data_IF_476394998566
#
_entry.id   IF_476394998566
#
_cell.length_a   1.000
_cell.length_b   1.000
_cell.length_c   1.000
_cell.angle_alpha   90.00
_cell.angle_beta   90.00
_cell.angle_gamma   90.00
#
_symmetry.space_group_name_H-M   'P 1'
#
loop_
_entity.id
_entity.type
_entity.pdbx_description
1 polymer ?
#
# COMPACT_ATOMS: atom_id res chain seq x y z
N UNK A 1 15.16 -9.18 -5.94
CA UNK A 1 15.61 -10.38 -5.29
C UNK A 1 14.63 -10.96 -4.14
N UNK A 2 13.90 -12.25 -4.05
CA UNK A 2 12.92 -12.07 -3.15
C UNK A 2 13.81 -12.51 -1.32
N UNK A 3 13.73 -11.94 -0.34
CA UNK A 3 14.23 -12.31 0.58
C UNK A 3 13.53 -14.07 1.11
N UNK A 4 15.01 -14.61 1.14
CA UNK A 4 14.91 -15.89 1.90
C UNK A 4 14.27 -16.06 3.34
N UNK A 5 13.61 -16.73 3.29
CA UNK A 5 12.86 -16.94 4.74
C UNK A 5 13.14 -16.94 6.33
N UNK A 6 14.06 -16.16 6.31
CA UNK A 6 14.95 -15.86 7.56
C UNK A 6 14.79 -14.42 7.87
N UNK A 7 14.88 -13.77 6.54
CA UNK A 7 15.28 -12.20 6.74
C UNK A 7 14.02 -11.69 6.62
N UNK A 8 12.77 -11.30 6.83
CA UNK A 8 11.95 -10.66 7.51
C UNK A 8 11.67 -10.04 8.97
N UNK A 9 11.57 -10.89 9.48
CA UNK A 9 11.81 -10.48 10.84
C UNK A 9 13.08 -9.74 11.43
N UNK A 10 14.06 -10.15 10.54
CA UNK A 10 15.47 -9.08 10.65
C UNK A 10 14.94 -7.70 10.40
N UNK A 11 14.55 -7.95 9.23
CA UNK A 11 14.37 -6.26 8.67
C UNK A 11 13.56 -5.68 9.03
N UNK A 12 12.26 -6.21 9.68
CA UNK A 12 11.91 -5.12 10.79
C UNK A 12 12.17 -4.87 11.82
N UNK A 13 13.06 -6.09 12.52
CA UNK A 13 13.81 -5.36 13.72
C UNK A 13 15.02 -4.29 12.90
N UNK A 14 15.38 -4.92 11.79
CA UNK A 14 16.35 -3.50 11.79
C UNK A 14 15.47 -1.99 11.67
N UNK A 15 14.49 -2.05 10.89
CA UNK A 15 13.81 -0.74 10.66
C UNK A 15 13.00 -0.47 12.07
N UNK A 16 12.81 -0.89 12.76
CA UNK A 16 12.31 -0.62 14.64
C UNK A 16 13.25 -0.09 15.27
N UNK A 17 14.60 -0.59 15.16
CA UNK A 17 15.98 -0.08 15.83
C UNK A 17 16.17 1.22 15.02
N UNK A 18 16.37 1.53 13.61
CA UNK A 18 16.26 2.76 12.71
C UNK A 18 15.65 3.56 13.10
N UNK A 19 14.48 3.71 13.70
CA UNK A 19 13.62 4.65 13.81
C UNK A 19 13.03 4.32 15.03
N UNK A 20 13.43 3.86 15.97
CA UNK A 20 13.22 4.35 17.24
C UNK A 20 11.78 3.65 17.84
N UNK A 21 11.54 2.92 17.22
CA UNK A 21 10.34 1.99 17.26
C UNK A 21 9.91 1.70 18.70
N UNK A 22 8.56 2.06 19.53
CA UNK A 22 8.10 1.96 20.10
C UNK A 22 7.26 0.58 20.32
N UNK A 23 7.14 -0.57 20.95
CA UNK A 23 5.94 -1.49 21.06
C UNK A 23 4.75 -1.40 20.89
N UNK A 24 4.04 -0.90 19.78
CA UNK A 24 2.74 -0.10 19.43
C UNK A 24 2.02 -1.69 19.56
N UNK A 25 1.16 -1.98 20.34
CA UNK A 25 -0.15 -3.12 19.67
C UNK A 25 -0.72 -3.28 18.24
N UNK A 26 -1.16 -3.99 17.26
CA UNK A 26 -0.75 -5.33 17.73
C UNK A 26 0.80 -5.60 16.96
N UNK A 27 1.82 -4.92 17.13
CA UNK A 27 3.37 -4.89 16.24
C UNK A 27 3.95 -6.65 16.73
N UNK A 28 3.82 -7.06 17.74
CA UNK A 28 4.22 -8.73 18.50
C UNK A 28 3.08 -9.47 17.58
N UNK A 29 2.07 -9.31 17.66
CA UNK A 29 1.20 -10.28 17.02
C UNK A 29 1.02 -10.58 15.32
N UNK A 30 1.98 -9.21 14.49
CA UNK A 30 1.94 -9.37 13.32
C UNK A 30 3.90 -10.34 13.01
N UNK A 31 4.62 -9.70 13.96
CA UNK A 31 6.05 -10.28 13.69
C UNK A 31 5.29 -12.13 14.20
N UNK A 32 4.82 -12.47 14.90
CA UNK A 32 4.47 -13.57 15.24
C UNK A 32 3.85 -14.20 14.42
N UNK A 33 2.72 -13.46 13.39
CA UNK A 33 2.61 -13.94 11.94
C UNK A 33 3.44 -14.14 11.02
N UNK A 34 4.24 -13.57 10.51
CA UNK A 34 5.29 -13.13 10.02
C UNK A 34 6.11 -14.61 10.32
N UNK A 35 7.06 -14.40 11.64
CA UNK A 35 7.14 -16.05 12.13
C UNK A 35 6.66 -17.53 11.08
N UNK A 36 5.32 -17.49 11.78
CA UNK A 36 4.74 -18.71 10.99
C UNK A 36 4.73 -18.60 9.34
N UNK A 37 4.64 -17.92 9.09
CA UNK A 37 4.41 -17.73 7.57
C UNK A 37 6.05 -18.38 7.02
N UNK A 38 7.39 -17.38 7.57
CA UNK A 38 8.55 -18.35 7.44
C UNK A 38 8.51 -19.45 7.72
N UNK A 39 8.44 -20.17 8.77
CA UNK A 39 8.83 -21.07 9.33
C UNK A 39 7.83 -22.38 8.80
N UNK A 40 6.74 -21.97 8.84
CA UNK A 40 5.53 -23.24 9.12
C UNK A 40 4.88 -23.67 7.60
N UNK A 41 4.67 -22.16 6.85
CA UNK A 41 4.24 -22.37 5.53
C UNK A 41 5.17 -22.41 4.32
N UNK A 42 6.76 -22.23 4.80
CA UNK A 42 7.59 -22.26 3.36
C UNK A 42 7.24 -21.51 2.34
N UNK A 43 6.41 -20.39 3.05
CA UNK A 43 6.17 -19.63 2.00
C UNK A 43 7.61 -18.75 1.31
N UNK A 44 8.22 -19.44 0.47
CA UNK A 44 9.53 -18.52 0.31
C UNK A 44 9.28 -17.59 -0.73
N UNK A 45 8.31 -16.70 -1.38
CA UNK A 45 7.90 -16.14 -2.22
C UNK A 45 7.42 -14.89 -1.50
N UNK A 46 6.97 -14.73 -0.45
CA UNK A 46 6.69 -13.56 0.44
C UNK A 46 7.51 -12.27 0.56
N UNK A 47 7.07 -11.13 -0.21
CA UNK A 47 7.41 -10.07 0.34
C UNK A 47 7.48 -9.29 1.22
N UNK A 48 8.27 -8.61 1.48
CA UNK A 48 8.07 -7.58 2.80
C UNK A 48 7.92 -6.07 2.46
N UNK A 49 7.07 -5.40 2.28
CA UNK A 49 7.65 -3.95 2.81
C UNK A 49 7.41 -3.14 3.94
N UNK A 50 8.09 -2.63 4.22
CA UNK A 50 8.06 -1.26 5.38
C UNK A 50 8.28 0.04 5.04
N UNK A 51 7.16 0.85 5.35
CA UNK A 51 7.48 2.19 5.32
C UNK A 51 6.79 3.34 6.25
N UNK A 52 7.44 4.61 5.80
CA UNK A 52 7.16 5.52 6.28
C UNK A 52 6.25 6.60 6.03
N UNK A 53 4.77 7.11 6.88
CA UNK A 53 4.63 8.20 6.70
C UNK A 53 5.24 9.21 7.56
N UNK A 54 5.60 10.16 6.39
CA UNK A 54 6.13 11.88 7.22
C UNK A 54 4.58 12.73 7.14
N UNK A 55 4.20 13.41 7.95
CA UNK A 55 3.36 14.81 8.46
C UNK A 55 4.02 15.62 8.96
N UNK A 56 4.57 16.67 8.19
CA UNK A 56 5.83 18.01 8.28
C UNK A 56 7.04 16.84 8.91
N UNK A 57 7.00 17.28 10.11
CA UNK A 57 8.16 16.70 10.74
C UNK A 57 7.84 15.50 11.78
N UNK A 58 6.88 15.09 11.69
CA UNK A 58 6.43 14.12 12.36
C UNK A 58 6.67 12.21 11.23
N UNK A 59 7.29 11.31 11.94
CA UNK A 59 7.49 10.42 11.27
C UNK A 59 6.45 9.30 11.89
N UNK A 60 5.92 8.38 10.88
CA UNK A 60 5.08 7.40 11.96
C UNK A 60 5.52 5.85 10.60
N UNK A 61 6.76 5.26 11.76
CA UNK A 61 7.34 4.11 10.92
C UNK A 61 6.82 2.96 11.20
N UNK A 62 5.66 2.57 11.89
CA UNK A 62 4.99 1.14 12.53
C UNK A 62 4.25 0.85 11.63
N UNK A 63 4.67 0.60 9.99
CA UNK A 63 4.06 0.34 9.14
C UNK A 63 4.72 -0.79 8.18
N UNK A 64 4.08 -1.49 8.19
CA UNK A 64 4.53 -2.86 7.46
C UNK A 64 3.52 -3.93 7.21
N UNK A 65 3.96 -4.27 5.44
CA UNK A 65 2.84 -5.26 4.67
C UNK A 65 3.53 -6.32 3.95
N UNK A 66 2.79 -7.57 4.35
CA UNK A 66 3.53 -8.96 3.89
C UNK A 66 2.30 -8.65 2.54
N UNK A 67 3.25 -9.52 1.23
CA UNK A 67 2.51 -10.16 0.38
C UNK A 67 2.68 -10.96 -0.10
N UNK A 68 1.59 -12.23 -0.89
CA UNK A 68 1.72 -13.22 -1.00
C UNK A 68 1.85 -13.10 -2.76
N UNK A 69 2.28 -13.48 -3.34
CA UNK A 69 2.19 -13.70 -4.65
C UNK A 69 1.29 -14.92 -4.64
N UNK A 70 0.56 -15.29 -6.11
CA UNK A 70 -0.25 -16.22 -5.83
C UNK A 70 -1.52 -16.12 -5.06
N UNK A 71 -2.82 -16.73 -5.12
CA UNK A 71 -3.91 -17.20 -4.63
C UNK A 71 -3.69 -18.41 -3.91
N UNK A 72 -3.72 -17.68 -2.51
CA UNK A 72 -4.33 -19.09 -1.71
C UNK A 72 -5.19 -18.94 -1.03
N UNK A 73 -6.56 -19.29 -0.68
CA UNK A 73 -7.35 -19.91 0.53
C UNK A 73 -6.07 -19.39 1.69
N UNK A 74 -5.94 -20.48 1.90
CA UNK A 74 -4.65 -21.00 3.08
C UNK A 74 -4.27 -19.77 3.40
N UNK A 75 -3.50 -18.93 2.66
CA UNK A 75 -3.00 -17.31 2.79
C UNK A 75 -4.51 -16.42 3.56
N UNK A 76 -5.22 -16.29 2.70
CA UNK A 76 -6.32 -15.44 2.65
C UNK A 76 -6.81 -15.65 4.62
N UNK A 77 -6.82 -17.17 4.45
CA UNK A 77 -7.70 -17.88 6.14
C UNK A 77 -6.63 -17.43 7.34
N UNK A 78 -5.28 -17.65 6.74
CA UNK A 78 -4.16 -17.00 7.50
C UNK A 78 -3.94 -15.49 8.14
N UNK A 79 -4.42 -14.67 7.12
CA UNK A 79 -4.58 -13.23 7.63
C UNK A 79 -6.58 -13.20 8.38
N UNK A 80 -7.32 -13.80 7.75
CA UNK A 80 -8.32 -13.69 8.94
C UNK A 80 -8.11 -14.39 10.10
N UNK A 81 -7.36 -14.90 10.40
CA UNK A 81 -6.96 -15.68 12.00
C UNK A 81 -6.18 -14.74 12.49
N UNK A 82 -5.61 -13.74 11.94
CA UNK A 82 -4.44 -12.50 12.23
C UNK A 82 -5.32 -11.98 12.79
N UNK A 83 -7.03 -11.06 11.95
CA UNK A 83 -7.69 -10.24 12.63
C UNK A 83 -8.46 -10.67 13.50
N UNK A 84 -8.96 -11.95 13.43
CA UNK A 84 -9.30 -12.28 14.74
C UNK A 84 -8.80 -12.50 16.33
N UNK A 85 -7.26 -13.16 16.11
CA UNK A 85 -6.70 -12.44 16.78
C UNK A 85 -6.45 -11.01 17.91
N UNK A 86 -6.22 -10.01 17.10
CA UNK A 86 -6.12 -8.77 16.83
C UNK A 86 -7.61 -8.35 17.78
N UNK A 87 -8.41 -8.63 17.23
CA UNK A 87 -9.94 -8.44 17.33
C UNK A 87 -10.29 -9.10 19.36
N UNK A 88 -9.56 -10.22 19.68
CA UNK A 88 -9.79 -10.63 20.82
C UNK A 88 -9.65 -9.71 22.14
N UNK A 89 -8.90 -8.50 21.88
CA UNK A 89 -8.74 -7.81 22.69
C UNK A 89 -9.95 -6.70 22.48
N UNK A 90 -10.03 -6.52 24.42
CA UNK A 90 -11.44 -5.99 24.09
C UNK A 90 -11.88 -5.07 23.89
N UNK A 91 -11.08 -3.89 23.79
CA UNK A 91 -10.80 -2.33 23.22
C UNK A 91 -11.03 -1.99 21.87
N UNK A 92 -10.41 -3.49 20.69
CA UNK A 92 -10.86 -4.07 19.66
C UNK A 92 -12.08 -3.95 18.82
N UNK A 93 -12.28 -3.35 18.14
CA UNK A 93 -13.28 -3.64 16.71
C UNK A 93 -13.19 -3.48 15.62
N UNK A 94 -13.43 -4.61 14.68
CA UNK A 94 -12.84 -4.49 13.27
C UNK A 94 -14.40 -4.49 12.22
N UNK A 95 -14.49 -3.81 11.65
CA UNK A 95 -15.50 -3.57 10.56
C UNK A 95 -15.03 -4.18 9.22
N UNK A 96 -15.47 -5.69 9.11
CA UNK A 96 -15.05 -6.06 7.77
C UNK A 96 -16.36 -6.40 6.69
N UNK A 97 -17.15 -5.40 7.02
CA UNK A 97 -18.56 -5.29 5.81
C UNK A 97 -18.15 -5.12 4.75
N UNK A 98 -16.95 -4.05 4.05
CA UNK A 98 -16.70 -3.82 3.31
C UNK A 98 -16.16 -4.79 2.36
N UNK A 99 -15.13 -5.65 3.12
CA UNK A 99 -14.59 -6.43 2.66
C UNK A 99 -15.26 -7.41 2.42
N UNK A 100 -16.44 -8.31 2.92
CA UNK A 100 -17.29 -8.99 2.55
C UNK A 100 -18.18 -8.40 1.27
N UNK A 101 -18.54 -7.52 2.01
CA UNK A 101 -19.54 -7.35 0.60
C UNK A 101 -19.07 -7.67 -0.78
N UNK A 102 -17.66 -6.94 -0.74
CA UNK A 102 -16.35 -7.11 -2.40
C UNK A 102 -16.44 -8.53 -2.29
N UNK A 103 -15.96 -9.56 -1.63
CA UNK A 103 -15.32 -11.01 -1.45
C UNK A 103 -17.00 -11.54 -1.97
N UNK A 104 -18.13 -11.30 -1.08
CA UNK A 104 -19.43 -12.46 -1.56
C UNK A 104 -19.35 -13.58 -1.40
N UNK A 105 -20.12 -14.11 -2.70
CA UNK A 105 -20.26 -16.05 -2.16
C UNK A 105 -19.68 -16.48 -3.55
N UNK A 106 -19.23 -15.53 -4.50
CA UNK A 106 -19.24 -16.00 -6.13
C UNK A 106 -17.61 -15.50 -6.33
N UNK A 107 -16.80 -15.58 -5.37
CA UNK A 107 -15.54 -14.59 -5.60
C UNK A 107 -14.65 -15.89 -5.74
N UNK A 108 -14.14 -15.61 -7.47
CA UNK A 108 -13.36 -16.27 -8.53
C UNK A 108 -11.80 -16.41 -7.84
N UNK A 109 -11.09 -17.33 -6.93
CA UNK A 109 -10.09 -16.45 -6.30
C UNK A 109 -9.37 -16.86 -7.50
N UNK A 110 -8.82 -17.88 -8.65
CA UNK A 110 -8.45 -18.24 -10.29
C UNK A 110 -8.09 -16.64 -10.43
N UNK A 111 -8.80 -15.57 -10.69
CA UNK A 111 -8.60 -13.96 -10.68
C UNK A 111 -7.97 -13.07 -9.68
N UNK A 112 -7.79 -13.46 -8.31
CA UNK A 112 -6.74 -12.61 -7.77
C UNK A 112 -5.17 -13.06 -7.92
N UNK A 113 -4.69 -12.31 -8.02
CA UNK A 113 -3.28 -12.60 -8.81
C UNK A 113 -2.28 -12.11 -7.35
N UNK A 114 -2.56 -11.20 -6.65
CA UNK A 114 -1.83 -10.94 -5.25
C UNK A 114 -2.75 -10.86 -3.85
N UNK A 115 -2.50 -11.36 -3.01
CA UNK A 115 -2.77 -10.71 -1.64
C UNK A 115 -1.65 -9.93 -0.35
N UNK A 116 -2.12 -9.06 0.09
CA UNK A 116 -1.22 -8.36 1.32
C UNK A 116 -2.34 -8.23 2.54
N UNK A 117 -1.32 -8.70 3.74
CA UNK A 117 -1.32 -8.12 5.12
C UNK A 117 -0.74 -7.21 5.42
N UNK A 118 -1.47 -6.03 5.72
CA UNK A 118 -0.53 -5.02 6.36
C UNK A 118 -0.90 -4.59 8.06
N UNK A 119 0.16 -3.75 8.56
CA UNK A 119 -0.15 -2.88 10.05
C UNK A 119 0.56 -1.66 9.45
N UNK A 120 -0.54 -0.46 10.06
CA UNK A 120 0.07 0.68 10.01
C UNK A 120 -0.76 1.19 11.73
N UNK A 121 0.45 1.31 12.69
CA UNK A 121 0.14 1.40 13.56
C UNK A 121 0.75 3.01 14.89
N UNK A 122 0.02 3.29 15.32
CA UNK A 122 -0.20 4.90 15.63
C UNK A 122 -0.09 4.08 17.57
N UNK A 123 0.29 5.67 17.90
CA UNK A 123 0.42 5.56 19.52
C UNK A 123 -1.07 5.54 20.06
N UNK A 124 -2.13 6.32 19.64
CA UNK A 124 -3.26 6.11 19.74
C UNK A 124 -4.00 4.75 19.18
N UNK A 125 -4.48 3.66 19.99
CA UNK A 125 -4.95 2.83 19.53
C UNK A 125 -6.10 3.16 18.11
N UNK A 126 -6.99 4.29 18.38
CA UNK A 126 -8.02 4.08 17.73
C UNK A 126 -7.51 4.70 16.12
N UNK A 127 -6.25 5.46 15.99
CA UNK A 127 -5.94 5.48 14.73
C UNK A 127 -5.20 4.69 13.98
N UNK A 128 -4.66 3.49 14.98
CA UNK A 128 -4.01 2.13 14.60
C UNK A 128 -5.39 1.49 13.62
N UNK A 129 -4.42 1.04 12.32
CA UNK A 129 -5.55 0.00 11.47
C UNK A 129 -4.61 -1.45 11.38
N UNK A 130 -5.74 -2.77 11.03
CA UNK A 130 -4.91 -3.31 9.94
C UNK A 130 -5.23 -3.42 8.39
N UNK A 131 -4.74 -3.33 7.25
CA UNK A 131 -4.48 -3.91 6.33
C UNK A 131 -4.73 -4.98 5.77
N UNK A 132 -5.90 -4.85 4.44
CA UNK A 132 -5.65 -6.15 3.22
C UNK A 132 -5.95 -5.33 1.88
N UNK A 133 -4.92 -5.95 1.10
CA UNK A 133 -5.00 -5.23 -0.06
C UNK A 133 -4.99 -6.68 -1.05
N UNK A 134 -5.72 -6.66 -2.33
CA UNK A 134 -6.31 -7.87 -2.77
C UNK A 134 -5.54 -7.34 -4.45
N UNK A 135 -4.99 -7.60 -5.55
CA UNK A 135 -5.17 -7.47 -7.00
C UNK A 135 -6.07 -9.32 -8.20
N UNK A 136 -7.00 -7.95 -8.07
CA UNK A 136 -7.85 -9.14 -9.34
C UNK A 136 -7.37 -8.54 -10.75
N UNK A 137 -7.10 -9.36 -11.59
CA UNK A 137 -7.28 -9.61 -13.23
C UNK A 137 -7.99 -10.14 -13.91
N UNK A 138 -8.43 -9.17 -14.92
CA UNK A 138 -10.04 -10.28 -15.80
C UNK A 138 -10.98 -10.36 -15.10
N UNK A 139 -11.65 -10.04 -14.17
CA UNK A 139 -12.20 -9.69 -12.93
C UNK A 139 -13.73 -8.39 -13.67
N UNK A 140 -13.94 -8.30 -14.45
CA UNK A 140 -14.73 -7.06 -14.81
C UNK A 140 -16.14 -7.05 -13.69
N UNK A 141 -16.91 -8.34 -13.25
CA UNK A 141 -18.02 -8.06 -12.41
C UNK A 141 -17.30 -7.54 -11.02
N UNK A 142 -15.97 -7.81 -10.54
CA UNK A 142 -15.72 -7.54 -9.29
C UNK A 142 -14.82 -6.00 -9.04
N UNK A 143 -14.27 -5.64 -10.50
CA UNK A 143 -13.92 -4.53 -10.78
C UNK A 143 -15.24 -3.21 -10.76
N UNK A 144 -16.53 -3.88 -11.26
CA UNK A 144 -17.48 -2.72 -11.45
C UNK A 144 -17.95 -2.90 -9.90
N UNK A 145 -17.86 -3.98 -9.23
CA UNK A 145 -18.19 -4.52 -7.60
C UNK A 145 -17.46 -3.14 -6.69
N UNK A 146 -16.24 -3.34 -7.09
CA UNK A 146 -15.36 -2.35 -6.47
C UNK A 146 -15.81 -1.11 -6.65
N UNK A 147 -16.21 -0.09 -7.57
CA UNK A 147 -16.40 0.67 -8.02
C UNK A 147 -17.53 1.14 -7.23
N UNK A 148 -18.56 0.46 -7.68
CA UNK A 148 -19.66 1.14 -6.78
C UNK A 148 -19.62 0.70 -5.05
N UNK A 149 -18.90 -0.06 -4.73
CA UNK A 149 -18.39 -0.14 -2.91
C UNK A 149 -17.98 1.76 -2.78
N UNK A 150 -17.31 2.22 -3.74
CA UNK A 150 -16.01 3.02 -3.92
C UNK A 150 -16.99 4.68 -4.60
N UNK A 151 -18.46 4.47 -4.43
CA UNK A 151 -18.79 5.73 -4.59
C UNK A 151 -19.69 5.69 -5.69
N UNK A 152 -19.34 4.56 -6.57
CA UNK A 152 -19.89 4.62 -8.69
C UNK A 152 -18.66 5.32 -9.10
N UNK A 153 -18.55 4.94 -10.38
CA UNK A 153 -18.08 5.53 -11.48
C UNK A 153 -17.76 7.02 -11.81
N UNK A 154 -17.03 7.82 -11.81
CA UNK A 154 -16.76 9.04 -12.19
C UNK A 154 -16.38 9.77 -13.00
N UNK A 155 -15.95 10.60 -13.68
CA UNK A 155 -14.84 10.47 -14.56
C UNK A 155 -13.24 10.29 -14.59
N UNK A 156 -12.87 10.63 -13.20
CA UNK A 156 -11.62 10.19 -13.00
C UNK A 156 -11.61 8.83 -12.51
N UNK A 157 -12.23 7.90 -12.45
CA UNK A 157 -12.64 6.86 -11.87
C UNK A 157 -12.16 5.63 -13.63
N UNK A 158 -12.75 6.64 -14.39
CA UNK A 158 -13.02 6.56 -16.03
C UNK A 158 -11.87 6.24 -16.53
N UNK A 159 -10.85 7.80 -16.04
CA UNK A 159 -10.16 7.59 -16.84
C UNK A 159 -9.20 6.96 -16.59
N UNK A 160 -8.47 6.26 -15.00
CA UNK A 160 -7.69 5.73 -14.41
C UNK A 160 -7.63 4.45 -14.64
N UNK A 161 -9.54 3.65 -14.95
CA UNK A 161 -9.44 1.87 -15.37
C UNK A 161 -9.05 2.24 -16.32
N UNK A 162 -7.10 1.85 -16.99
CA UNK A 162 -7.39 1.29 -18.14
C UNK A 162 -6.63 0.02 -18.41
N UNK A 163 -6.46 -0.82 -17.52
CA UNK A 163 -6.04 -2.18 -17.36
C UNK A 163 -7.09 -2.79 -16.82
N UNK A 164 -7.24 -4.49 -17.52
CA UNK A 164 -7.92 -5.13 -16.62
C UNK A 164 -7.14 -5.58 -14.92
N UNK A 165 -6.41 -5.01 -14.60
CA UNK A 165 -5.92 -5.54 -13.54
C UNK A 165 -6.40 -4.32 -12.42
N UNK A 166 -6.61 -4.35 -11.11
CA UNK A 166 -6.92 -3.41 -10.19
C UNK A 166 -6.48 -3.55 -9.05
N UNK A 167 -5.99 -3.36 -8.58
CA UNK A 167 -5.34 -3.23 -6.77
C UNK A 167 -6.86 -2.81 -5.91
N UNK A 168 -7.03 -3.14 -4.86
CA UNK A 168 -8.14 -3.24 -4.25
C UNK A 168 -7.58 -3.12 -2.16
N UNK A 169 -7.19 -1.89 -1.92
CA UNK A 169 -7.25 -2.12 -0.77
C UNK A 169 -8.04 -1.74 0.75
N UNK A 170 -8.47 -2.69 1.24
CA UNK A 170 -9.49 -1.88 2.98
C UNK A 170 -8.42 -1.46 3.89
N UNK A 171 -8.87 -0.87 4.44
CA UNK A 171 -8.30 -0.50 6.00
C UNK A 171 -9.24 -0.95 6.98
N UNK A 172 -8.75 -1.37 7.83
CA UNK A 172 -9.52 -1.67 8.98
C UNK A 172 -8.74 -1.14 10.69
N UNK A 173 -9.63 0.35 11.03
CA UNK A 173 -9.07 0.80 11.67
C UNK A 173 -9.61 -0.14 13.24
N UNK A 174 -8.99 -0.13 14.39
CA UNK A 174 -9.17 -0.95 15.54
C UNK A 174 -10.32 -0.37 16.11
N UNK A 175 -10.82 1.22 15.76
CA UNK A 175 -12.35 1.57 16.70
C UNK A 175 -13.04 1.02 15.77
N UNK A 176 -13.51 -0.11 14.60
CA UNK A 176 -14.78 -0.36 14.05
C UNK A 176 -14.88 1.07 12.53
N UNK A 177 -14.01 1.66 12.53
CA UNK A 177 -13.95 2.25 11.30
C UNK A 177 -13.42 1.42 10.00
N UNK A 178 -14.04 1.47 8.87
CA UNK A 178 -13.30 0.84 7.61
C UNK A 178 -13.30 1.66 6.61
N UNK A 179 -11.89 1.47 5.46
CA UNK A 179 -12.09 2.84 4.81
C UNK A 179 -11.51 1.53 3.45
N UNK A 180 -12.18 2.01 1.74
CA UNK A 180 -12.02 0.89 1.06
C UNK A 180 -10.98 2.52 -0.04
N UNK A 181 -10.16 1.65 -0.60
CA UNK A 181 -9.26 2.35 -1.70
C UNK A 181 -8.87 1.77 -2.97
N UNK A 182 -9.20 1.92 -4.13
CA UNK A 182 -8.57 1.69 -5.48
C UNK A 182 -7.54 1.90 -5.87
N UNK A 183 -6.91 1.25 -6.75
CA UNK A 183 -5.51 1.50 -7.14
C UNK A 183 -5.21 0.80 -8.52
N UNK A 184 -5.44 1.77 -9.72
CA UNK A 184 -5.86 1.35 -10.85
C UNK A 184 -4.45 1.81 -11.34
N UNK A 185 -3.47 0.56 -12.02
CA UNK A 185 -2.14 0.65 -12.18
C UNK A 185 -2.01 0.86 -13.17
N UNK A 186 -1.47 1.48 -14.03
CA UNK A 186 -0.85 2.18 -15.50
C UNK A 186 0.98 1.49 -15.17
N UNK A 187 1.05 0.86 -15.84
CA UNK A 187 2.39 0.47 -16.61
C UNK A 187 3.57 1.08 -17.53
N UNK A 188 4.42 1.03 -17.07
CA UNK A 188 5.86 2.27 -17.66
C UNK A 188 5.05 1.32 -19.38
N UNK A 189 5.17 0.45 -19.60
CA UNK A 189 4.60 0.34 -21.29
C UNK A 189 3.62 0.86 -21.94
N UNK A 190 2.63 1.81 -20.77
CA UNK A 190 1.46 2.11 -21.19
C UNK A 190 1.22 3.42 -21.22
N UNK A 191 3.01 4.29 -20.70
CA UNK A 191 3.00 5.31 -20.36
C UNK A 191 3.27 6.30 -21.83
N UNK A 192 4.00 5.77 -23.25
CA UNK A 192 4.27 6.57 -24.23
C UNK A 192 2.61 6.03 -25.21
N UNK A 193 1.44 5.49 -24.73
CA UNK A 193 0.66 5.22 -25.75
C UNK A 193 -0.56 6.83 -25.71
N UNK A 194 -0.72 6.73 -26.62
CA UNK A 194 -1.40 8.40 -27.13
C UNK A 194 -2.69 8.79 -26.05
N UNK A 195 -4.06 7.71 -25.88
CA UNK A 195 -4.72 7.35 -25.66
C UNK A 195 -4.45 7.59 -23.76
N UNK A 196 -3.77 6.75 -23.23
CA UNK A 196 -3.03 6.59 -21.97
C UNK A 196 -2.91 8.28 -21.50
N UNK A 197 -1.79 8.90 -22.36
CA UNK A 197 -1.14 10.54 -22.16
C UNK A 197 -2.78 11.27 -21.87
N UNK A 198 -3.49 11.48 -23.03
CA UNK A 198 -4.62 11.82 -22.91
C UNK A 198 -5.46 11.65 -22.05
N UNK A 199 -5.63 10.84 -21.28
CA UNK A 199 -6.38 10.40 -19.99
C UNK A 199 -5.80 10.75 -18.51
N UNK A 200 -4.63 10.70 -18.83
CA UNK A 200 -3.49 10.84 -17.66
C UNK A 200 -4.00 12.30 -17.20
N UNK A 201 -3.83 13.65 -18.43
CA UNK A 201 -3.55 14.60 -18.48
C UNK A 201 -4.90 15.58 -18.15
N UNK A 202 -6.09 14.46 -17.75
CA UNK A 202 -7.16 15.32 -17.44
C UNK A 202 -7.34 14.82 -15.72
N UNK A 203 -6.65 13.85 -15.58
CA UNK A 203 -6.54 13.39 -13.86
C UNK A 203 -5.79 14.44 -13.36
N UNK A 204 -4.33 14.30 -13.86
CA UNK A 204 -3.38 14.52 -13.32
C UNK A 204 -2.63 16.05 -13.93
N UNK A 205 -1.90 16.68 -12.86
CA UNK A 205 -1.31 18.23 -13.16
C UNK A 205 -0.43 18.10 -13.84
N UNK A 206 0.49 18.61 -14.41
CA UNK A 206 1.86 18.55 -15.00
C UNK A 206 3.12 18.88 -14.35
N UNK A 207 2.75 19.21 -13.16
CA UNK A 207 4.03 19.05 -12.10
C UNK A 207 3.91 17.44 -11.63
N UNK A 208 2.52 16.76 -11.72
CA UNK A 208 2.39 15.37 -10.82
C UNK A 208 2.80 14.50 -12.20
N UNK A 209 3.03 15.00 -13.46
CA UNK A 209 3.24 13.85 -14.53
C UNK A 209 4.62 14.29 -14.92
N UNK A 210 5.58 14.99 -14.65
CA UNK A 210 6.93 15.17 -14.39
C UNK A 210 7.58 13.56 -13.95
N UNK A 211 6.99 12.96 -13.02
CA UNK A 211 7.75 12.18 -12.70
C UNK A 211 7.87 10.81 -13.38
N UNK A 212 6.35 10.66 -14.32
CA UNK A 212 6.20 9.52 -14.73
C UNK A 212 7.00 8.53 -15.13
N UNK A 213 7.77 9.65 -16.73
CA UNK A 213 9.10 8.64 -17.01
C UNK A 213 9.99 7.77 -16.19
N UNK A 214 10.48 8.39 -15.20
CA UNK A 214 11.33 7.28 -14.17
C UNK A 214 10.49 6.21 -13.19
N UNK A 215 9.12 6.27 -13.56
CA UNK A 215 8.68 4.94 -12.95
C UNK A 215 7.96 4.11 -13.61
N UNK A 216 8.18 2.89 -12.96
CA UNK A 216 7.95 1.49 -13.81
C UNK A 216 6.33 0.89 -13.83
N UNK A 217 5.76 2.27 -12.93
CA UNK A 217 4.19 2.20 -12.48
C UNK A 217 3.65 3.51 -12.34
N UNK A 218 2.51 3.69 -12.06
CA UNK A 218 1.85 4.74 -10.88
C UNK A 218 0.49 3.92 -10.78
N UNK A 219 0.18 4.85 -9.17
CA UNK A 219 -1.31 4.75 -8.97
C UNK A 219 -2.16 5.76 -8.99
N UNK A 220 -2.92 5.88 -9.13
CA UNK A 220 -3.57 7.23 -8.22
C UNK A 220 -5.08 6.82 -7.46
N UNK A 221 -4.60 6.85 -5.93
CA UNK A 221 -5.66 6.15 -5.03
C UNK A 221 -6.66 6.75 -4.86
N UNK A 222 -7.94 6.37 -5.32
CA UNK A 222 -9.74 6.15 -5.40
C UNK A 222 -10.11 5.99 -3.80
N UNK A 223 -10.56 7.04 -3.20
CA UNK A 223 -11.04 6.64 -2.40
C UNK A 223 -12.25 7.55 -1.94
N UNK A 224 -12.95 7.45 -0.95
CA UNK A 224 -13.91 8.36 -0.53
C UNK A 224 -13.53 9.14 1.00
N UNK A 225 -12.35 7.89 1.28
CA UNK A 225 -11.55 8.61 2.39
C UNK A 225 -10.56 10.08 2.19
N UNK A 226 -10.33 10.03 1.26
CA UNK A 226 -9.42 10.80 0.67
C UNK A 226 -9.89 12.12 0.28
N UNK A 227 -9.09 13.07 0.70
CA UNK A 227 -9.98 14.59 0.64
C UNK A 227 -8.37 15.12 -0.78
N UNK A 228 -7.64 14.71 -0.94
CA UNK A 228 -6.85 15.24 -1.88
C UNK A 228 -6.23 13.69 -2.68
N UNK A 229 -6.21 13.81 -4.10
CA UNK A 229 -5.56 12.91 -4.94
C UNK A 229 -4.39 12.28 -4.30
N UNK A 230 -4.48 11.16 -3.82
CA UNK A 230 -2.80 10.51 -3.33
C UNK A 230 -2.42 9.70 -5.09
N UNK A 231 -1.30 10.41 -5.34
CA UNK A 231 -0.44 9.81 -6.46
C UNK A 231 0.73 9.00 -5.82
N UNK A 232 0.93 8.09 -6.38
CA UNK A 232 1.86 6.35 -5.84
C UNK A 232 2.89 6.15 -7.20
N UNK A 233 4.02 6.98 -6.97
CA UNK A 233 4.78 6.89 -7.65
C UNK A 233 6.19 5.80 -7.53
N UNK A 234 6.18 4.19 -8.24
CA UNK A 234 7.12 3.66 -8.00
C UNK A 234 8.38 3.57 -8.97
N UNK A 235 9.49 4.11 -8.35
CA UNK A 235 10.23 5.09 -9.18
C UNK A 235 11.57 3.57 -9.59
N UNK A 236 11.37 3.63 -11.21
CA UNK A 236 12.60 2.54 -11.55
C UNK A 236 13.89 2.87 -10.79
N UNK A 237 14.69 3.44 -10.34
CA UNK A 237 15.68 4.05 -9.66
C UNK A 237 15.31 4.90 -8.32
N UNK A 238 15.51 4.21 -7.52
CA UNK A 238 15.36 4.64 -6.05
C UNK A 238 16.27 5.83 -5.48
N UNK A 239 17.53 6.20 -6.38
CA UNK A 239 18.34 7.06 -6.05
C UNK A 239 17.93 8.59 -6.99
N UNK A 240 16.83 8.10 -7.85
CA UNK A 240 16.33 9.53 -8.41
C UNK A 240 15.23 10.31 -7.44
N UNK A 241 14.84 9.32 -6.25
CA UNK A 241 14.19 10.35 -5.63
C UNK A 241 14.37 11.87 -5.14
N UNK A 242 15.58 12.28 -5.02
CA UNK A 242 15.76 13.40 -4.33
C UNK A 242 15.93 14.24 -5.92
N UNK A 243 15.89 13.43 -6.95
CA UNK A 243 15.97 14.66 -8.04
C UNK A 243 15.03 15.05 -8.92
N UNK A 244 13.57 14.03 -8.09
CA UNK A 244 12.42 14.47 -8.44
C UNK A 244 11.16 15.27 -7.13
N UNK A 245 11.73 14.89 -6.06
CA UNK A 245 11.05 15.09 -5.17
C UNK A 245 11.94 16.57 -4.06
N UNK A 246 11.64 17.36 -3.82
CA UNK A 246 12.22 18.34 -3.10
C UNK A 246 11.58 18.09 -1.32
N UNK A 247 11.85 17.13 -0.69
CA UNK A 247 11.76 16.98 0.65
C UNK A 247 12.21 17.56 1.62
N UNK A 248 11.56 17.42 2.66
CA UNK A 248 12.20 18.10 4.35
C UNK A 248 13.04 16.89 4.96
N UNK A 249 13.53 17.46 5.51
CA UNK A 249 15.06 16.51 6.54
C UNK A 249 14.57 14.98 6.99
N UNK A 250 13.22 14.82 7.59
CA UNK A 250 12.53 13.81 7.86
C UNK A 250 12.86 12.95 6.81
N UNK A 251 11.83 12.68 5.84
CA UNK A 251 12.33 12.06 4.33
C UNK A 251 13.63 12.02 4.22
N UNK A 252 14.24 12.91 4.46
CA UNK A 252 15.37 12.72 3.41
C UNK A 252 16.71 11.43 4.33
N UNK A 253 16.08 11.62 5.71
CA UNK A 253 16.73 10.58 6.68
C UNK A 253 16.22 9.12 6.50
N UNK A 254 15.02 9.33 6.08
CA UNK A 254 14.46 8.00 5.87
C UNK A 254 14.88 7.08 4.68
N UNK A 255 14.93 8.22 3.42
CA UNK A 255 15.81 7.52 2.39
C UNK A 255 17.01 7.51 2.92
N UNK A 256 17.93 8.09 2.83
CA UNK A 256 19.31 7.47 3.22
C UNK A 256 19.38 6.58 4.40
N UNK A 257 18.44 5.98 4.80
CA UNK A 257 18.60 4.76 5.36
C UNK A 257 18.46 3.44 4.60
N UNK A 258 17.78 3.75 3.62
CA UNK A 258 17.18 2.72 2.96
C UNK A 258 17.79 2.88 1.49
N UNK A 259 18.27 3.75 1.37
CA UNK A 259 19.40 3.92 0.23
C UNK A 259 21.04 2.65 0.51
N UNK A 260 20.66 2.11 1.78
CA UNK A 260 22.21 1.23 2.64
C UNK A 260 21.09 -0.24 2.30
N UNK A 261 20.12 -0.41 2.29
CA UNK A 261 19.08 -1.66 2.41
C UNK A 261 19.24 -2.34 1.08
N UNK A 262 19.11 -3.45 0.80
CA UNK A 262 18.81 -4.81 0.10
C UNK A 262 17.17 -3.91 -0.68
N UNK A 263 16.47 -3.11 -0.87
CA UNK A 263 15.37 -2.48 -1.41
C UNK A 263 15.78 -3.12 -3.16
N UNK A 264 14.56 -3.39 -3.44
CA UNK A 264 14.22 -4.04 -4.84
C UNK A 264 13.66 -3.22 -5.34
N UNK A 265 12.35 -2.43 -4.36
CA UNK A 265 11.30 -1.45 -5.39
C UNK A 265 11.38 -0.30 -4.03
N UNK A 266 10.81 0.81 -4.80
CA UNK A 266 10.49 1.92 -3.66
C UNK A 266 9.21 2.86 -4.62
N UNK A 267 8.09 2.79 -3.35
CA UNK A 267 7.01 3.68 -3.93
C UNK A 267 7.08 5.30 -3.17
N UNK A 268 6.72 6.54 -3.89
CA UNK A 268 6.61 7.41 -3.13
C UNK A 268 5.22 7.35 -2.98
N UNK A 269 4.21 7.70 -2.04
CA UNK A 269 2.84 8.42 -2.50
C UNK A 269 2.58 9.54 -1.60
N UNK A 270 2.12 10.61 -2.14
CA UNK A 270 1.64 12.03 -1.83
C UNK A 270 0.57 12.39 -2.41
N UNK A 271 -0.31 13.56 -1.46
CA UNK A 271 -1.06 14.56 -2.31
C UNK A 271 -1.02 14.37 -3.15
N UNK A 272 -1.71 15.30 -4.62
CA UNK A 272 -0.92 15.84 -5.56
C UNK A 272 -1.03 17.63 -5.16
N UNK A 273 -1.67 17.87 -4.20
CA UNK A 273 -1.51 19.47 -3.78
C UNK A 273 0.06 19.43 -2.71
N UNK A 274 0.96 18.76 -2.98
CA UNK A 274 2.12 18.93 -2.16
C UNK A 274 2.68 19.32 -3.65
N UNK A 275 2.78 19.01 -4.61
CA UNK A 275 2.80 19.12 -6.02
C UNK A 275 3.22 19.97 -6.54
N UNK A 276 1.24 20.65 -6.71
CA UNK A 276 1.05 22.00 -6.97
C UNK A 276 1.70 23.18 -5.86
N UNK A 277 1.95 22.99 -5.19
CA UNK A 277 2.79 23.99 -4.25
C UNK A 277 3.72 24.40 -4.13
N UNK A 278 4.13 23.44 -5.58
CA UNK A 278 6.20 24.15 -5.88
C UNK A 278 6.46 23.82 -4.68
N UNK A 279 6.61 23.78 -3.37
CA UNK A 279 7.56 23.80 -2.01
C UNK A 279 8.42 22.59 -1.91
N UNK A 280 8.78 22.35 -0.22
CA UNK A 280 9.35 21.47 0.08
C UNK A 280 8.15 20.44 0.49
N UNK A 281 7.85 19.58 -0.40
CA UNK A 281 7.09 18.49 0.28
C UNK A 281 7.12 17.76 1.49
N UNK A 282 5.88 18.07 2.53
CA UNK A 282 6.31 17.82 3.96
C UNK A 282 5.13 16.79 3.88
N UNK A 283 4.22 16.40 3.14
CA UNK A 283 3.18 14.81 3.59
C UNK A 283 2.84 13.70 2.54
N UNK A 284 4.42 12.97 2.86
CA UNK A 284 4.83 12.19 2.13
C UNK A 284 4.31 10.63 2.82
N UNK A 285 3.85 9.30 1.81
CA UNK A 285 4.61 8.54 2.43
C UNK A 285 5.86 7.47 1.38
N UNK A 286 6.99 6.97 1.82
CA UNK A 286 7.82 6.11 1.44
C UNK A 286 7.63 4.68 1.89
N UNK A 287 7.33 3.55 0.49
CA UNK A 287 7.29 2.29 0.60
C UNK A 287 8.83 2.07 0.54
N UNK A 288 9.50 0.68 1.00
CA UNK A 288 10.29 0.06 0.50
C UNK A 288 10.19 -1.13 0.88
N UNK A 289 10.21 -1.82 -0.62
CA UNK A 289 10.39 -3.44 -1.07
C UNK A 289 11.48 -4.12 -0.84
N UNK A 290 11.44 -5.21 0.24
CA UNK A 290 12.51 -5.55 0.83
C UNK A 290 12.37 -7.10 0.05
#
# INVERSE_FOLDING_TARGET
MVLKSNKKLYYISAHKHAFEIDNLYPLNLFEGFVERIEKIEKTENCVLESSCKIDHDKLYPVRFNIGFPNNSIKQLHAVMDFFRRVESRVDVKLNLSLFQQFIGNDFKLDKMTDLMLGIDLRRDLSDSRLKIGLTIEDYPEKQKAAVILNNNIDEVTSNLLISNRLHIGFDFYLNGRSEMELYPHIMQQDFQKLDVQQRLSKVLSPPALQVVPACTRICVGISKANRDKIIYYYLENMGDFLNYFTVNDTARKVHAYYLKQPVVEMCVALPESELLAGTTIKNLNLYYLL
#
